data_IF_561081933822
#
_entry.id   IF_561081933822
#
_cell.length_a   1.000
_cell.length_b   1.000
_cell.length_c   1.000
_cell.angle_alpha   90.00
_cell.angle_beta   90.00
_cell.angle_gamma   90.00
#
_symmetry.space_group_name_H-M   'P 1'
#
loop_
_entity.id
_entity.type
_entity.pdbx_description
1 polymer ?
#
# COMPACT_ATOMS: atom_id res chain seq x y z
N UNK A 1 6.05 26.14 19.95
CA UNK A 1 5.54 27.05 18.71
C UNK A 1 4.24 26.14 18.46
N UNK A 2 2.81 26.80 19.08
CA UNK A 2 1.62 26.61 18.29
C UNK A 2 1.02 27.25 16.79
N UNK A 3 1.78 26.40 16.25
CA UNK A 3 0.91 26.75 14.77
C UNK A 3 -0.34 26.60 14.94
N UNK A 4 -1.09 27.73 15.21
CA UNK A 4 -2.78 27.58 14.41
C UNK A 4 -3.03 27.38 13.57
N UNK A 5 -3.97 26.43 13.34
CA UNK A 5 -4.13 25.68 11.74
C UNK A 5 -5.52 25.99 11.57
N UNK A 6 -6.46 26.80 11.33
CA UNK A 6 -8.05 26.78 10.38
C UNK A 6 -7.96 25.78 10.02
N UNK A 7 -9.13 25.28 10.08
CA UNK A 7 -9.93 24.28 9.90
C UNK A 7 -10.71 24.44 8.35
N UNK A 8 -10.54 24.42 7.09
CA UNK A 8 -11.18 24.73 5.94
C UNK A 8 -12.09 23.32 5.26
N UNK A 9 -13.57 23.43 5.52
CA UNK A 9 -13.71 21.99 4.92
C UNK A 9 -14.24 21.98 3.72
N UNK A 10 -14.50 20.95 3.26
CA UNK A 10 -14.30 20.61 1.49
C UNK A 10 -15.88 19.67 1.02
N UNK A 11 -16.20 20.20 0.37
CA UNK A 11 -17.46 19.56 -0.47
C UNK A 11 -17.18 17.79 -0.33
N UNK A 12 -18.20 17.12 -0.22
CA UNK A 12 -17.52 15.36 -0.55
C UNK A 12 -17.17 15.14 -1.41
N UNK A 13 -17.17 15.66 -2.67
CA UNK A 13 -17.03 15.28 -3.96
C UNK A 13 -16.01 16.45 -4.78
N UNK A 14 -15.69 17.15 -3.34
CA UNK A 14 -14.56 18.37 -4.00
C UNK A 14 -14.81 19.26 -4.92
N UNK A 15 -16.31 19.74 -5.15
CA UNK A 15 -17.03 20.89 -6.11
C UNK A 15 -16.07 21.95 -5.19
N UNK A 16 -16.41 22.24 -4.08
CA UNK A 16 -15.52 23.51 -3.42
C UNK A 16 -14.81 23.48 -2.33
N UNK A 17 -13.83 24.31 -1.70
CA UNK A 17 -13.83 24.48 -0.26
C UNK A 17 -15.00 25.85 -0.12
N UNK A 18 -15.58 25.55 1.20
CA UNK A 18 -15.87 26.07 2.37
C UNK A 18 -15.52 27.29 2.97
N UNK A 19 -14.96 28.15 2.14
CA UNK A 19 -14.21 29.19 2.02
C UNK A 19 -14.17 30.54 1.44
N UNK A 20 -13.92 31.88 2.10
CA UNK A 20 -14.37 32.72 1.52
C UNK A 20 -15.83 32.90 1.44
N UNK A 21 -16.41 33.57 -0.10
CA UNK A 21 -17.80 33.51 0.00
C UNK A 21 -18.70 32.50 0.37
N UNK A 22 -18.09 31.16 0.28
CA UNK A 22 -18.28 29.62 0.50
C UNK A 22 -18.60 29.86 1.81
N UNK A 23 -17.64 29.94 3.04
CA UNK A 23 -17.69 29.74 4.37
C UNK A 23 -18.76 29.70 5.45
N UNK A 24 -19.65 29.98 5.35
CA UNK A 24 -21.52 30.17 5.94
C UNK A 24 -22.16 29.14 5.21
N UNK A 25 -21.78 28.59 4.32
CA UNK A 25 -23.26 27.84 3.26
C UNK A 25 -22.95 26.15 4.42
N UNK A 26 -24.00 25.49 4.60
CA UNK A 26 -24.70 24.17 5.09
C UNK A 26 -24.92 23.02 4.58
N UNK A 27 -24.74 23.68 2.59
CA UNK A 27 -24.92 22.65 1.24
C UNK A 27 -24.02 22.62 0.36
N UNK A 28 -23.45 22.16 -0.32
CA UNK A 28 -22.48 22.57 -1.71
C UNK A 28 -23.26 23.05 -2.52
N UNK A 29 -23.03 24.16 -3.21
CA UNK A 29 -23.77 24.91 -4.14
C UNK A 29 -23.90 24.20 -5.82
N UNK A 30 -23.02 23.33 -5.99
CA UNK A 30 -22.80 22.64 -7.21
C UNK A 30 -23.32 21.18 -7.14
N UNK A 31 -23.68 20.88 -5.86
CA UNK A 31 -24.33 19.38 -5.78
C UNK A 31 -25.12 19.07 -5.20
N UNK A 32 -25.55 20.07 -3.93
CA UNK A 32 -26.61 20.22 -2.99
C UNK A 32 -25.79 19.16 -1.96
N UNK A 33 -25.15 18.27 -2.00
CA UNK A 33 -24.06 17.59 -1.17
C UNK A 33 -24.44 18.58 0.31
N UNK A 34 -24.88 18.02 1.98
CA UNK A 34 -24.58 18.85 3.07
C UNK A 34 -23.19 18.83 3.70
N UNK A 35 -22.32 20.25 3.99
CA UNK A 35 -21.57 20.00 4.95
C UNK A 35 -21.26 19.04 5.61
N UNK A 36 -22.83 18.70 6.88
CA UNK A 36 -22.46 18.20 7.95
C UNK A 36 -23.13 16.63 7.91
N UNK A 37 -22.70 15.83 8.41
CA UNK A 37 -23.76 14.39 8.79
C UNK A 37 -24.56 14.83 10.11
N UNK A 38 -25.88 14.74 10.37
CA UNK A 38 -26.43 15.15 11.35
C UNK A 38 -26.62 13.97 12.18
N UNK A 39 -26.11 13.48 13.73
CA UNK A 39 -26.27 12.80 14.37
C UNK A 39 -27.40 13.53 15.20
N UNK A 40 -28.10 12.25 15.71
CA UNK A 40 -29.12 12.32 16.65
C UNK A 40 -28.23 13.42 18.22
N UNK A 41 -28.33 14.21 18.64
CA UNK A 41 -27.58 14.84 19.71
C UNK A 41 -27.26 16.12 19.22
N UNK A 42 -27.35 17.20 18.68
CA UNK A 42 -26.40 18.78 18.64
C UNK A 42 -25.23 18.90 17.91
N UNK A 43 -24.22 17.97 17.44
CA UNK A 43 -23.15 18.04 17.35
C UNK A 43 -23.22 18.05 15.43
N UNK A 44 -22.97 19.18 14.77
CA UNK A 44 -22.31 19.37 13.62
C UNK A 44 -21.33 18.60 13.08
N UNK A 45 -20.93 16.79 12.57
CA UNK A 45 -19.99 16.56 12.03
C UNK A 45 -20.13 17.28 10.78
N UNK A 46 -18.54 17.76 10.55
CA UNK A 46 -18.44 17.56 8.94
C UNK A 46 -18.24 15.77 8.33
N UNK A 47 -19.03 15.92 7.07
CA UNK A 47 -18.81 14.32 6.28
C UNK A 47 -17.06 14.16 6.29
N UNK A 48 -16.55 13.14 6.88
CA UNK A 48 -15.63 12.63 7.33
C UNK A 48 -14.44 12.58 5.85
N UNK A 49 -13.83 13.89 5.96
CA UNK A 49 -12.21 13.82 4.77
C UNK A 49 -11.58 13.59 5.80
N UNK A 50 -10.42 12.26 5.64
CA UNK A 50 -9.50 12.20 6.01
C UNK A 50 -8.83 13.23 5.53
N UNK A 51 -8.25 13.85 6.41
CA UNK A 51 -6.81 14.72 6.11
C UNK A 51 -5.36 14.49 6.98
N UNK A 52 -5.44 13.88 8.45
CA UNK A 52 -4.63 13.28 8.91
C UNK A 52 -4.86 11.77 9.25
N UNK A 53 -3.89 11.36 9.69
CA UNK A 53 -3.80 9.99 10.80
C UNK A 53 -4.79 9.47 12.10
N UNK A 54 -4.78 11.28 12.66
CA UNK A 54 -5.79 11.66 13.59
C UNK A 54 -6.94 11.82 13.25
N UNK A 55 -7.12 11.42 12.03
CA UNK A 55 -9.31 11.57 11.43
C UNK A 55 -9.05 9.66 11.22
N UNK A 56 -8.76 8.93 11.31
CA UNK A 56 -9.25 7.65 11.33
C UNK A 56 -9.68 6.61 12.20
N UNK A 57 -10.34 5.95 12.29
CA UNK A 57 -10.69 4.84 13.22
C UNK A 57 -9.49 4.33 13.61
N UNK A 58 -8.57 3.98 13.68
CA UNK A 58 -7.68 3.04 14.29
C UNK A 58 -6.73 3.61 15.24
N UNK A 59 -6.91 5.33 14.90
CA UNK A 59 -6.23 6.36 16.15
C UNK A 59 -7.09 6.31 17.44
N UNK A 60 -7.96 6.87 16.86
CA UNK A 60 -9.13 7.04 17.83
C UNK A 60 -9.86 5.49 18.90
N UNK A 61 -9.65 4.18 17.82
CA UNK A 61 -9.80 2.99 18.63
C UNK A 61 -8.59 3.05 19.41
N UNK A 62 -7.52 3.05 19.78
CA UNK A 62 -6.13 3.70 20.50
C UNK A 62 -6.47 4.26 21.41
N UNK A 63 -6.95 5.63 21.35
CA UNK A 63 -6.59 6.57 22.42
C UNK A 63 -8.16 6.27 23.33
N UNK A 64 -9.11 5.16 22.43
CA UNK A 64 -10.13 4.68 23.73
C UNK A 64 -9.96 3.46 24.48
N UNK A 65 -9.01 2.87 23.95
CA UNK A 65 -8.55 2.00 24.64
C UNK A 65 -7.03 1.96 25.73
N UNK A 66 -6.46 3.03 25.73
CA UNK A 66 -5.21 3.68 26.12
C UNK A 66 -5.99 5.15 26.74
N UNK A 67 -6.64 5.14 27.72
CA UNK A 67 -6.81 6.80 27.68
C UNK A 67 -5.67 7.34 28.97
N UNK A 68 -5.09 6.21 29.59
CA UNK A 68 -3.69 6.61 30.53
C UNK A 68 -2.53 7.19 29.15
N UNK A 69 -2.39 6.97 28.01
CA UNK A 69 -1.75 7.20 26.83
C UNK A 69 -2.12 8.37 26.05
N UNK A 70 -3.47 8.43 25.83
CA UNK A 70 -4.19 9.51 25.47
C UNK A 70 -4.71 10.90 26.22
N UNK A 71 -4.44 10.49 27.47
CA UNK A 71 -4.87 12.08 28.22
C UNK A 71 -3.50 12.94 28.27
N UNK A 72 -2.46 12.52 28.07
CA UNK A 72 -1.42 13.55 27.87
C UNK A 72 -0.99 13.68 26.42
N UNK A 73 -1.27 14.84 25.58
CA UNK A 73 -1.22 15.12 24.38
C UNK A 73 0.19 14.91 23.48
N UNK A 74 1.06 14.94 24.14
CA UNK A 74 2.11 15.23 24.12
C UNK A 74 3.17 13.43 23.95
N UNK A 75 2.13 12.64 24.67
CA UNK A 75 2.48 11.13 24.13
C UNK A 75 2.72 11.24 22.73
N UNK A 76 3.52 10.62 22.23
CA UNK A 76 4.30 10.13 20.64
C UNK A 76 3.39 9.06 19.93
N UNK A 77 2.71 8.89 19.14
CA UNK A 77 2.46 7.96 18.31
C UNK A 77 3.12 8.18 17.06
N UNK A 78 3.61 6.90 17.00
CA UNK A 78 4.39 6.60 16.26
C UNK A 78 4.16 5.62 14.95
N UNK A 79 4.60 5.73 13.63
CA UNK A 79 4.14 5.17 12.39
C UNK A 79 5.76 4.40 12.09
N UNK A 80 6.22 3.00 11.80
CA UNK A 80 7.53 2.70 11.44
C UNK A 80 7.17 2.27 9.98
N UNK A 81 8.06 2.77 9.40
CA UNK A 81 8.20 2.57 7.86
C UNK A 81 9.63 1.78 7.75
N UNK A 82 9.61 1.04 6.60
CA UNK A 82 10.83 0.45 6.29
C UNK A 82 10.69 -0.22 4.65
N UNK A 83 12.16 -0.47 4.03
CA UNK A 83 11.80 -0.14 2.62
C UNK A 83 13.38 -0.99 2.09
N UNK A 84 13.57 -1.60 1.19
CA UNK A 84 15.00 -1.94 0.75
C UNK A 84 15.22 -1.51 -0.43
N UNK A 85 16.69 -0.68 -0.66
CA UNK A 85 17.26 -0.46 -1.22
C UNK A 85 18.54 -0.12 -1.85
N UNK A 86 18.90 -0.05 -3.07
CA UNK A 86 20.47 0.26 -3.43
C UNK A 86 21.11 1.31 -3.15
N UNK A 87 22.25 1.61 -2.71
CA UNK A 87 22.54 3.35 -2.28
C UNK A 87 23.83 3.07 -3.69
N UNK A 88 23.78 2.03 -4.48
CA UNK A 88 24.91 2.64 -5.22
C UNK A 88 24.20 3.13 -6.73
N UNK A 89 23.18 2.91 -6.80
CA UNK A 89 22.22 3.11 -7.89
C UNK A 89 22.37 2.18 -9.38
N UNK A 90 23.86 1.52 -9.41
CA UNK A 90 24.35 0.38 -10.42
C UNK A 90 23.72 -0.73 -10.50
N UNK A 91 22.96 -1.02 -11.33
CA UNK A 91 22.64 -2.35 -11.71
C UNK A 91 23.48 -3.41 -11.52
N UNK A 92 24.48 -3.10 -11.35
CA UNK A 92 25.81 -3.93 -11.40
C UNK A 92 25.93 -4.51 -10.09
N UNK A 93 25.73 -3.63 -9.29
CA UNK A 93 25.89 -4.39 -7.57
C UNK A 93 24.67 -4.52 -7.24
N UNK A 94 24.99 -5.61 -6.61
CA UNK A 94 23.71 -6.18 -6.21
C UNK A 94 23.34 -5.54 -4.60
N UNK A 95 23.27 -4.80 -4.19
CA UNK A 95 23.19 -4.53 -2.54
C UNK A 95 21.83 -4.00 -2.12
N UNK A 96 21.41 -4.42 -0.84
CA UNK A 96 20.28 -4.12 -0.46
C UNK A 96 20.41 -3.43 0.79
N UNK A 97 20.49 -2.34 0.92
CA UNK A 97 20.47 -1.43 2.63
C UNK A 97 18.87 -1.24 3.01
N UNK A 98 18.65 -1.31 4.65
CA UNK A 98 17.49 -1.31 4.93
C UNK A 98 17.28 -0.28 6.20
N UNK A 99 17.20 0.48 5.86
CA UNK A 99 16.61 1.72 6.75
C UNK A 99 15.47 1.49 7.33
N UNK A 100 15.30 1.41 9.40
CA UNK A 100 14.00 1.59 9.77
C UNK A 100 13.76 2.97 10.42
N UNK A 101 12.66 3.73 10.24
CA UNK A 101 12.54 5.19 10.07
C UNK A 101 11.20 4.67 10.70
N UNK A 102 11.12 6.24 11.98
CA UNK A 102 10.24 6.38 12.66
C UNK A 102 9.36 7.27 12.95
N UNK A 103 7.83 7.83 12.51
CA UNK A 103 7.58 9.07 11.99
C UNK A 103 6.38 9.41 12.69
N UNK A 104 6.93 10.67 13.74
CA UNK A 104 5.65 11.01 15.00
C UNK A 104 4.56 11.40 13.94
N UNK A 105 3.40 11.05 14.31
CA UNK A 105 2.16 11.75 13.29
C UNK A 105 1.44 12.52 14.58
N UNK A 106 2.09 12.76 15.85
CA UNK A 106 1.52 14.38 16.72
C UNK A 106 1.73 15.49 15.74
N UNK A 107 2.48 15.34 14.55
CA UNK A 107 2.46 16.64 14.26
C UNK A 107 1.65 16.89 12.68
N UNK A 108 1.27 18.26 12.54
CA UNK A 108 0.35 18.87 10.97
C UNK A 108 0.90 18.17 10.51
N UNK A 109 0.21 17.65 9.01
CA UNK A 109 0.57 17.13 7.79
C UNK A 109 1.50 17.48 6.93
N UNK A 110 1.44 19.18 6.66
CA UNK A 110 2.99 20.02 6.70
C UNK A 110 4.06 19.73 7.42
N UNK A 111 4.42 19.04 8.47
CA UNK A 111 5.43 19.11 9.27
C UNK A 111 6.11 17.26 9.28
N UNK A 112 5.18 16.37 8.95
CA UNK A 112 4.85 15.50 9.53
C UNK A 112 6.03 14.41 8.51
N UNK A 113 6.15 14.64 7.05
CA UNK A 113 6.90 14.00 6.19
C UNK A 113 7.95 15.16 5.92
N UNK A 114 8.65 16.27 6.48
CA UNK A 114 9.11 17.01 5.96
C UNK A 114 10.80 16.52 6.81
N UNK A 115 11.59 16.34 5.69
CA UNK A 115 13.13 15.87 5.72
C UNK A 115 13.71 16.77 7.64
N UNK A 116 14.14 16.00 8.48
CA UNK A 116 14.77 16.15 9.45
C UNK A 116 13.78 16.20 10.70
N UNK A 117 12.09 15.44 10.33
CA UNK A 117 11.19 14.93 11.64
C UNK A 117 11.12 13.76 11.27
N UNK A 118 11.26 12.93 10.03
CA UNK A 118 11.39 11.15 10.45
C UNK A 118 12.91 10.64 11.23
N UNK A 119 12.99 10.00 11.97
CA UNK A 119 13.95 9.55 12.66
C UNK A 119 14.22 8.42 12.47
N UNK A 120 15.20 8.10 11.72
CA UNK A 120 16.39 7.25 10.91
C UNK A 120 16.54 6.05 12.84
N UNK A 121 15.77 5.70 13.03
CA UNK A 121 15.82 4.56 14.26
C UNK A 121 17.12 3.77 13.91
N UNK A 122 16.89 2.96 12.70
CA UNK A 122 17.97 1.59 12.52
C UNK A 122 18.72 2.04 10.73
N UNK A 123 19.50 1.11 10.69
CA UNK A 123 20.42 1.60 9.21
C UNK A 123 20.95 -0.33 9.06
N UNK A 124 20.05 -1.21 8.09
CA UNK A 124 20.68 -2.85 8.19
C UNK A 124 21.38 -2.18 7.09
N UNK A 125 22.78 -2.14 7.05
CA UNK A 125 23.79 -1.95 5.78
C UNK A 125 23.89 -2.94 5.20
N UNK A 126 23.40 -4.47 4.67
CA UNK A 126 23.41 -5.15 3.63
C UNK A 126 24.43 -5.87 3.39
N UNK A 127 25.16 -6.48 2.59
CA UNK A 127 24.78 -6.05 1.40
C UNK A 127 23.46 -7.63 1.09
N UNK A 128 23.03 -7.96 1.81
CA UNK A 128 22.03 -8.81 1.65
C UNK A 128 20.82 -8.60 2.32
N UNK A 129 19.59 -8.66 1.61
CA UNK A 129 18.58 -8.07 2.38
C UNK A 129 18.21 -8.96 3.27
N UNK A 130 17.84 -8.36 4.79
CA UNK A 130 17.53 -9.09 5.81
C UNK A 130 16.16 -10.66 5.60
N UNK A 131 15.76 -10.21 5.07
CA UNK A 131 14.57 -10.83 4.99
C UNK A 131 13.32 -11.62 5.99
N UNK A 132 13.11 -12.61 6.59
CA UNK A 132 12.70 -13.11 7.45
C UNK A 132 13.31 -12.81 8.61
N UNK A 133 14.81 -12.93 8.92
CA UNK A 133 15.30 -12.25 9.76
C UNK A 133 15.54 -10.84 10.06
N UNK A 134 14.76 -10.01 9.77
CA UNK A 134 14.74 -8.68 10.10
C UNK A 134 14.34 -8.68 11.04
N UNK A 135 13.28 -9.35 12.06
CA UNK A 135 12.57 -9.07 13.59
C UNK A 135 13.70 -9.31 14.05
N UNK A 136 14.77 -10.12 13.89
CA UNK A 136 16.05 -9.91 14.80
C UNK A 136 17.17 -8.62 14.77
N UNK A 137 17.08 -8.44 13.66
CA UNK A 137 17.57 -7.21 13.79
C UNK A 137 16.32 -5.50 14.47
N UNK A 138 15.29 -5.90 14.50
CA UNK A 138 14.83 -5.00 15.33
C UNK A 138 14.51 -5.09 16.75
N UNK A 139 14.93 -6.11 17.16
CA UNK A 139 14.98 -6.24 18.57
C UNK A 139 14.98 -5.14 19.05
N UNK A 140 16.40 -4.17 19.24
CA UNK A 140 16.56 -3.16 19.95
C UNK A 140 15.81 -2.02 19.72
N UNK A 141 15.27 -1.79 19.34
CA UNK A 141 13.71 -1.02 18.55
C UNK A 141 12.50 -1.21 19.25
N UNK A 142 12.21 -2.73 19.36
CA UNK A 142 11.26 -2.87 20.04
C UNK A 142 11.64 -2.79 21.73
N UNK A 143 12.55 -3.24 22.20
CA UNK A 143 13.17 -3.08 23.55
C UNK A 143 12.92 -1.68 24.20
N UNK A 144 13.38 -0.85 23.27
CA UNK A 144 13.31 0.38 23.61
C UNK A 144 11.89 1.42 23.51
N UNK A 145 11.35 0.59 22.42
CA UNK A 145 9.85 1.08 22.55
C UNK A 145 9.15 0.50 23.78
N UNK A 146 9.23 -0.70 24.39
CA UNK A 146 8.88 -1.28 25.44
C UNK A 146 9.26 -0.18 26.62
N UNK A 147 10.26 0.29 27.02
CA UNK A 147 10.38 1.19 27.78
C UNK A 147 9.91 2.45 27.70
N UNK A 148 9.71 3.11 26.39
CA UNK A 148 8.71 4.16 26.32
C UNK A 148 7.76 4.03 26.66
N UNK A 149 7.15 2.79 26.62
CA UNK A 149 5.48 2.52 26.78
C UNK A 149 5.49 2.33 28.35
N UNK A 150 6.18 1.64 29.09
CA UNK A 150 6.20 1.11 30.47
C UNK A 150 6.76 2.50 31.45
N UNK A 151 7.91 2.59 31.08
CA UNK A 151 8.64 3.07 32.52
C UNK A 151 8.24 5.13 32.09
N UNK A 152 8.10 5.50 30.87
CA UNK A 152 8.26 6.63 30.93
C UNK A 152 9.14 7.56 30.89
N UNK A 153 9.37 7.95 29.56
CA UNK A 153 11.01 8.97 29.76
C UNK A 153 10.43 10.63 30.15
N UNK A 154 11.16 11.24 31.73
CA UNK A 154 11.03 12.66 31.94
C UNK A 154 11.90 13.63 30.57
N UNK A 155 10.48 13.97 29.51
CA UNK A 155 10.98 15.00 28.95
C UNK A 155 10.76 16.63 29.54
N UNK A 156 11.77 17.62 29.38
CA UNK A 156 11.27 19.02 29.42
C UNK A 156 10.32 19.64 28.47
N UNK A 157 9.41 20.22 28.75
CA UNK A 157 8.39 20.74 27.78
C UNK A 157 8.69 22.73 27.91
N UNK A 158 9.58 22.80 26.99
CA UNK A 158 10.18 24.80 27.02
C UNK A 158 8.76 25.01 26.46
N UNK A 159 7.26 25.08 26.21
CA UNK A 159 6.22 25.89 26.17
C UNK A 159 5.64 26.47 27.55
N UNK A 160 5.68 25.47 28.36
CA UNK A 160 4.75 25.53 29.38
C UNK A 160 6.12 25.62 30.55
N UNK A 161 7.18 25.21 30.39
CA UNK A 161 8.50 25.47 31.68
C UNK A 161 8.18 24.33 32.65
N UNK A 162 7.60 22.92 32.34
CA UNK A 162 7.82 22.42 33.18
C UNK A 162 7.91 20.69 32.55
N UNK A 163 8.34 20.11 33.11
CA UNK A 163 9.03 18.74 32.85
C UNK A 163 7.66 17.76 32.90
N UNK A 164 7.73 16.69 31.70
CA UNK A 164 6.64 15.81 31.80
C UNK A 164 7.20 14.35 31.12
N UNK A 165 6.44 13.56 31.95
CA UNK A 165 6.56 11.75 31.35
C UNK A 165 5.71 11.46 30.38
N UNK A 166 6.56 11.27 28.93
CA UNK A 166 6.59 10.86 27.85
C UNK A 166 6.37 9.87 27.68
N UNK A 167 4.88 8.97 27.00
CA UNK A 167 5.40 7.12 26.56
C UNK A 167 5.30 7.95 25.02
N UNK A 168 5.75 6.45 24.12
CA UNK A 168 5.54 6.71 22.64
C UNK A 168 5.16 5.14 22.61
N UNK A 169 4.03 4.85 21.12
CA UNK A 169 3.48 3.91 20.88
C UNK A 169 3.42 4.00 19.11
N UNK A 170 3.89 3.11 18.43
CA UNK A 170 3.97 2.55 17.25
C UNK A 170 2.61 1.79 16.77
N UNK A 171 1.83 3.09 15.98
CA UNK A 171 0.51 2.40 15.96
C UNK A 171 0.02 1.72 14.75
N UNK A 172 0.88 1.36 13.60
CA UNK A 172 1.25 0.59 12.41
C UNK A 172 2.23 0.91 11.99
N UNK A 173 3.17 0.00 11.17
CA UNK A 173 4.07 0.19 10.29
C UNK A 173 3.61 0.26 8.37
N UNK A 174 4.19 0.89 7.81
CA UNK A 174 4.16 1.05 6.77
C UNK A 174 5.07 0.61 5.48
N UNK A 175 5.21 -0.43 4.92
CA UNK A 175 5.67 -1.02 3.81
C UNK A 175 5.49 -1.48 2.51
N UNK A 176 6.10 -2.24 1.45
CA UNK A 176 5.93 -2.18 0.51
C UNK A 176 5.03 -3.76 0.69
N UNK A 177 4.58 -4.64 -0.30
CA UNK A 177 3.87 -5.85 -0.44
C UNK A 177 5.29 -6.87 0.44
N UNK A 178 6.30 -6.97 -0.45
CA UNK A 178 7.59 -8.34 0.35
C UNK A 178 7.98 -7.50 1.99
N UNK A 179 7.97 -6.21 2.39
CA UNK A 179 8.35 -5.86 4.02
C UNK A 179 7.80 -5.98 4.69
N UNK A 180 6.19 -5.89 4.04
CA UNK A 180 4.64 -6.26 5.34
C UNK A 180 5.00 -8.03 5.31
N UNK A 181 5.40 -8.69 4.41
CA UNK A 181 5.77 -10.20 5.10
C UNK A 181 6.81 -10.30 5.43
N UNK A 182 8.15 -9.50 5.75
CA UNK A 182 8.83 -9.37 6.72
C UNK A 182 8.87 -9.32 7.89
N UNK A 183 8.04 -7.98 7.80
CA UNK A 183 7.64 -7.19 9.49
C UNK A 183 6.54 -8.15 10.21
N UNK A 184 5.61 -8.64 9.31
CA UNK A 184 4.41 -8.95 9.29
C UNK A 184 4.38 -10.66 9.99
N UNK A 185 5.68 -11.33 9.12
CA UNK A 185 5.96 -13.00 9.11
C UNK A 185 5.01 -13.58 7.80
N UNK A 186 4.33 -12.44 7.21
CA UNK A 186 2.96 -13.09 6.01
C UNK A 186 3.83 -13.51 4.89
N UNK A 187 3.02 -14.26 3.97
CA UNK A 187 3.47 -15.08 2.65
C UNK A 187 3.11 -14.04 1.95
N UNK A 188 4.34 -13.96 1.12
CA UNK A 188 4.13 -12.73 0.02
C UNK A 188 4.17 -13.69 -1.84
N UNK A 189 4.55 -15.08 -1.21
CA UNK A 189 3.84 -15.56 -2.79
C UNK A 189 4.27 -17.34 -1.80
N UNK A 190 3.16 -17.17 -3.25
CA UNK A 190 2.70 -19.17 -2.83
C UNK A 190 1.35 -19.12 -3.06
N UNK A 191 0.87 -20.31 -2.76
CA UNK A 191 -1.10 -20.51 -2.55
C UNK A 191 -1.16 -20.35 -1.34
N UNK A 192 -0.87 -18.99 -0.62
CA UNK A 192 -1.27 -18.66 0.74
C UNK A 192 -1.07 -17.08 1.16
N UNK A 193 -0.66 -16.67 -0.20
CA UNK A 193 -0.10 -15.12 -0.27
C UNK A 193 -1.28 -14.01 -0.55
N UNK A 194 -1.94 -13.68 0.52
CA UNK A 194 -3.15 -12.93 0.27
C UNK A 194 -3.34 -12.16 2.21
N UNK A 195 -3.13 -11.34 2.22
CA UNK A 195 -3.41 -10.73 3.68
C UNK A 195 -4.73 -10.30 3.97
N UNK A 196 -5.85 -10.74 2.98
CA UNK A 196 -7.02 -10.32 3.22
C UNK A 196 -7.97 -11.36 3.68
N UNK A 197 -7.67 -12.28 2.07
CA UNK A 197 -8.83 -13.77 1.94
C UNK A 197 -8.01 -14.65 3.24
N UNK A 198 -6.10 -14.84 3.72
CA UNK A 198 -5.84 -15.46 4.53
C UNK A 198 -6.00 -17.39 3.97
N UNK A 199 -6.90 -17.85 4.89
CA UNK A 199 -6.93 -19.46 4.46
C UNK A 199 -7.81 -19.65 2.84
N UNK A 200 -8.99 -18.66 2.85
CA UNK A 200 -9.69 -18.77 2.28
C UNK A 200 -9.82 -17.62 0.75
N UNK A 201 -8.42 -18.06 0.59
CA UNK A 201 -7.72 -17.38 -0.78
C UNK A 201 -7.47 -18.48 -2.05
N UNK A 202 -8.24 -18.11 -3.27
CA UNK A 202 -8.61 -18.86 -4.35
C UNK A 202 -7.10 -18.54 -5.51
N UNK A 203 -6.78 -19.55 -4.88
CA UNK A 203 -5.34 -19.42 -5.84
C UNK A 203 -4.83 -20.59 -6.83
N UNK A 204 -4.14 -20.22 -8.12
CA UNK A 204 -4.40 -21.23 -8.78
C UNK A 204 -2.80 -20.97 -9.71
N UNK A 205 -2.01 -22.11 -10.01
CA UNK A 205 -0.63 -21.88 -10.39
C UNK A 205 -1.18 -22.23 -11.86
N UNK A 206 -0.54 -21.07 -12.74
CA UNK A 206 -0.93 -20.82 -14.04
C UNK A 206 0.34 -20.77 -15.06
N UNK A 207 0.88 -21.42 -15.79
CA UNK A 207 1.36 -21.05 -16.66
C UNK A 207 3.19 -20.37 -16.01
N UNK A 208 3.57 -21.14 -14.99
CA UNK A 208 4.74 -20.74 -14.38
C UNK A 208 4.55 -19.78 -13.50
N UNK A 209 3.12 -19.34 -13.10
CA UNK A 209 2.75 -17.92 -12.21
C UNK A 209 1.55 -18.72 -11.14
N UNK A 210 1.57 -17.77 -10.44
CA UNK A 210 0.68 -18.24 -9.00
C UNK A 210 0.00 -16.56 -9.82
N UNK A 211 -1.49 -17.47 -10.12
CA UNK A 211 -2.69 -16.55 -10.11
C UNK A 211 -3.69 -16.94 -9.07
N UNK A 212 -4.25 -15.41 -8.48
CA UNK A 212 -5.41 -14.87 -7.45
C UNK A 212 -6.75 -14.77 -8.19
N UNK A 213 -7.47 -16.10 -7.76
CA UNK A 213 -8.92 -15.81 -8.36
C UNK A 213 -10.02 -15.17 -7.59
N UNK A 214 -10.97 -15.16 -7.75
CA UNK A 214 -12.30 -14.93 -6.88
C UNK A 214 -12.31 -13.52 -6.84
N UNK A 215 -11.77 -12.50 -7.15
CA UNK A 215 -11.96 -10.64 -6.74
C UNK A 215 -13.45 -10.07 -6.89
N UNK A 216 -14.49 -10.62 -7.63
CA UNK A 216 -16.03 -10.16 -7.55
C UNK A 216 -16.49 -10.67 -6.34
N UNK A 217 -15.96 -11.51 -5.33
CA UNK A 217 -16.46 -12.00 -4.12
C UNK A 217 -16.36 -10.70 -3.44
N UNK A 218 -15.64 -9.67 -3.58
CA UNK A 218 -15.23 -8.23 -2.71
C UNK A 218 -16.49 -7.36 -3.25
N UNK A 219 -17.17 -7.43 -4.40
CA UNK A 219 -17.92 -6.89 -4.79
C UNK A 219 -19.58 -6.77 -4.31
N UNK A 220 -21.07 -6.57 -4.10
CA UNK A 220 -22.31 -6.15 -3.79
C UNK A 220 -22.21 -7.13 -4.65
N UNK A 221 -23.40 -8.26 -3.81
CA UNK A 221 -24.06 -9.69 -4.50
C UNK A 221 -24.79 -9.21 -6.03
N UNK A 222 -25.53 -8.00 -5.66
CA UNK A 222 -26.48 -7.21 -7.57
C UNK A 222 -24.86 -6.79 -8.32
N UNK A 223 -23.71 -6.65 -7.78
CA UNK A 223 -23.21 -5.98 -8.92
C UNK A 223 -23.01 -6.95 -10.16
N UNK A 224 -23.08 -6.39 -11.24
CA UNK A 224 -23.13 -6.68 -12.58
C UNK A 224 -21.82 -7.46 -12.83
N UNK A 225 -20.60 -7.42 -12.74
CA UNK A 225 -19.41 -7.95 -12.86
C UNK A 225 -19.76 -9.51 -12.12
N UNK A 226 -20.03 -9.49 -11.13
CA UNK A 226 -20.01 -11.14 -10.23
C UNK A 226 -21.33 -11.86 -11.51
N UNK A 227 -22.08 -11.53 -12.35
CA UNK A 227 -22.79 -12.39 -13.71
C UNK A 227 -22.49 -12.20 -14.83
N UNK A 228 -21.19 -11.77 -15.11
CA UNK A 228 -20.50 -11.67 -16.37
C UNK A 228 -19.28 -12.41 -16.72
N UNK A 229 -20.43 -13.57 -16.73
CA UNK A 229 -19.14 -14.95 -17.20
C UNK A 229 -19.05 -14.80 -17.94
N UNK A 230 -19.10 -14.55 -19.05
CA UNK A 230 -18.32 -14.01 -20.24
C UNK A 230 -16.92 -13.99 -20.11
N UNK A 231 -16.62 -13.02 -19.35
CA UNK A 231 -15.68 -11.95 -19.31
C UNK A 231 -14.93 -12.50 -18.09
N UNK A 232 -15.01 -13.17 -17.32
CA UNK A 232 -14.20 -14.32 -16.15
C UNK A 232 -14.02 -15.87 -16.62
N UNK A 233 -14.47 -16.78 -15.61
CA UNK A 233 -14.56 -17.87 -15.68
C UNK A 233 -15.53 -18.58 -16.25
N UNK A 234 -16.49 -18.37 -16.75
CA UNK A 234 -17.59 -18.47 -17.44
C UNK A 234 -18.54 -19.03 -16.32
N UNK A 235 -18.67 -18.76 -15.11
CA UNK A 235 -19.80 -18.92 -13.89
C UNK A 235 -19.82 -17.49 -13.42
N UNK A 236 -21.19 -17.84 -12.33
CA UNK A 236 -21.54 -16.76 -11.72
C UNK A 236 -20.98 -16.89 -10.35
N UNK A 237 -20.38 -15.77 -10.20
CA UNK A 237 -19.21 -15.30 -8.58
C UNK A 237 -20.43 -15.51 -7.72
N UNK A 238 -20.99 -16.50 -6.94
CA UNK A 238 -22.17 -16.50 -5.79
C UNK A 238 -21.40 -16.43 -4.39
N UNK A 239 -20.06 -16.47 -4.30
CA UNK A 239 -19.63 -16.56 -3.24
C UNK A 239 -19.73 -15.49 -2.58
N UNK A 240 -19.46 -15.47 -0.77
CA UNK A 240 -19.41 -14.69 -0.31
C UNK A 240 -18.16 -13.80 -0.03
N UNK A 241 -17.61 -12.90 0.57
CA UNK A 241 -16.03 -12.39 -0.02
C UNK A 241 -15.97 -13.21 1.38
N UNK A 242 -13.99 -13.30 1.46
CA UNK A 242 -13.50 -14.12 2.49
C UNK A 242 -13.80 -13.02 4.22
N UNK A 243 -13.99 -14.22 5.38
CA UNK A 243 -14.07 -13.04 6.05
C UNK A 243 -13.24 -12.58 6.87
N UNK A 244 -12.94 -11.22 6.92
CA UNK A 244 -12.15 -10.51 7.61
C UNK A 244 -11.96 -10.87 9.63
N UNK A 245 -11.03 -11.47 9.16
CA UNK A 245 -10.12 -11.35 11.04
C UNK A 245 -9.85 -10.16 11.91
N UNK A 246 -10.31 -10.35 12.72
CA UNK A 246 -9.66 -9.06 13.89
C UNK A 246 -8.55 -9.26 14.50
N UNK A 247 -7.87 -8.12 14.57
CA UNK A 247 -6.67 -8.57 15.39
C UNK A 247 -6.39 -9.55 16.29
N UNK A 248 -7.16 -9.90 17.41
CA UNK A 248 -7.12 -10.59 17.94
C UNK A 248 -7.23 -11.68 17.85
N UNK A 249 -8.12 -12.22 16.73
CA UNK A 249 -8.26 -13.52 16.13
C UNK A 249 -6.84 -13.82 15.41
N UNK A 250 -6.63 -13.58 14.62
CA UNK A 250 -5.49 -13.23 14.13
C UNK A 250 -4.21 -13.60 15.38
N UNK A 251 -3.91 -12.63 16.24
CA UNK A 251 -2.76 -13.07 17.19
C UNK A 251 -2.99 -14.59 17.74
N UNK A 252 -4.35 -14.89 18.50
CA UNK A 252 -4.70 -16.23 18.70
C UNK A 252 -4.49 -17.32 17.72
N UNK A 253 -4.64 -17.30 16.18
CA UNK A 253 -4.45 -18.24 15.34
C UNK A 253 -2.86 -18.02 15.15
N UNK A 254 -2.03 -17.04 15.08
CA UNK A 254 -0.98 -16.71 15.14
C UNK A 254 0.10 -17.72 15.98
N UNK A 255 -0.32 -17.09 17.35
CA UNK A 255 0.62 -17.53 18.61
C UNK A 255 0.23 -19.49 19.07
N UNK A 256 -0.44 -19.94 18.17
CA UNK A 256 -1.17 -21.57 18.08
C UNK A 256 -0.27 -22.31 17.43
N UNK A 257 0.89 -22.01 16.76
CA UNK A 257 1.85 -22.27 15.92
C UNK A 257 3.23 -21.94 16.15
N UNK A 258 3.96 -23.24 15.81
CA UNK A 258 5.15 -23.73 16.56
C UNK A 258 5.79 -22.91 15.03
N UNK A 259 6.93 -21.83 14.87
CA UNK A 259 7.67 -21.30 13.74
C UNK A 259 9.12 -21.91 13.84
N UNK A 260 9.81 -22.08 12.81
CA UNK A 260 11.34 -22.24 13.01
C UNK A 260 12.00 -21.09 13.36
N UNK A 261 13.35 -21.06 14.16
CA UNK A 261 14.12 -20.44 14.32
C UNK A 261 14.70 -19.55 13.65
N UNK A 262 14.65 -18.07 13.14
CA UNK A 262 14.80 -17.37 12.63
C UNK A 262 16.04 -17.22 11.77
N UNK A 263 17.21 -17.64 11.41
CA UNK A 263 18.41 -17.36 10.98
C UNK A 263 18.93 -17.53 9.48
N UNK A 264 20.13 -16.97 9.80
CA UNK A 264 20.74 -17.05 8.10
C UNK A 264 21.89 -18.05 8.22
N UNK A 265 22.28 -18.42 9.23
CA UNK A 265 23.56 -19.50 8.71
C UNK A 265 22.94 -20.75 8.60
N UNK A 266 23.72 -21.95 7.59
CA UNK A 266 23.41 -22.37 6.74
C UNK A 266 22.50 -23.72 7.78
N UNK A 267 22.89 -24.04 8.92
CA UNK A 267 21.94 -24.79 9.74
C UNK A 267 21.23 -25.15 10.16
N UNK A 268 20.36 -23.60 9.98
CA UNK A 268 19.09 -23.79 10.11
C UNK A 268 18.53 -23.23 8.85
N UNK A 269 18.67 -24.18 7.59
CA UNK A 269 18.22 -24.30 6.81
C UNK A 269 17.00 -24.73 6.69
N UNK A 270 16.02 -24.16 6.80
CA UNK A 270 13.94 -24.83 7.08
C UNK A 270 14.13 -25.83 6.39
N UNK A 271 14.15 -26.82 6.77
CA UNK A 271 13.31 -28.60 6.25
C UNK A 271 12.38 -27.81 4.94
N UNK A 272 12.60 -28.22 3.74
CA UNK A 272 11.36 -28.26 2.72
C UNK A 272 10.20 -28.73 2.91
N UNK A 273 10.28 -29.52 3.95
CA UNK A 273 9.50 -30.29 4.30
C UNK A 273 8.01 -30.04 5.09
N UNK A 274 7.84 -28.38 5.78
CA UNK A 274 6.19 -28.25 6.23
C UNK A 274 5.75 -27.90 5.08
N UNK A 275 5.00 -28.51 4.53
CA UNK A 275 3.87 -28.17 3.63
C UNK A 275 2.86 -27.41 4.14
N UNK A 276 2.75 -26.14 3.77
CA UNK A 276 2.81 -25.04 3.83
C UNK A 276 1.22 -24.68 3.94
N UNK A 277 0.55 -24.94 5.06
CA UNK A 277 -1.00 -24.58 5.14
C UNK A 277 -1.02 -23.12 5.53
N UNK A 278 0.08 -23.05 6.04
CA UNK A 278 -0.32 -21.51 7.01
C UNK A 278 0.25 -20.02 6.25
N UNK A 279 -0.75 -19.12 6.28
CA UNK A 279 -0.71 -18.10 5.62
C UNK A 279 0.79 -17.31 6.49
N UNK A 280 1.43 -17.51 7.36
CA UNK A 280 2.37 -17.28 8.52
C UNK A 280 3.82 -17.67 7.95
N UNK A 281 4.65 -17.35 7.82
CA UNK A 281 6.28 -18.25 7.91
C UNK A 281 6.89 -17.65 9.66
N UNK A 282 6.57 -17.02 10.46
CA UNK A 282 7.62 -16.67 11.51
C UNK A 282 5.98 -15.72 12.20
N UNK A 283 6.31 -15.59 13.79
CA UNK A 283 5.63 -14.61 14.37
C UNK A 283 6.43 -13.52 13.79
N UNK A 284 5.67 -12.36 13.96
CA UNK A 284 6.03 -10.84 14.36
C UNK A 284 6.32 -10.35 15.61
N UNK A 285 7.55 -10.00 15.44
CA UNK A 285 8.27 -9.59 16.95
C UNK A 285 7.64 -8.25 17.41
N UNK A 286 6.03 -7.43 16.59
CA UNK A 286 6.14 -6.44 17.02
C UNK A 286 4.71 -6.71 18.10
N UNK A 287 4.65 -8.16 18.18
CA UNK A 287 3.99 -8.68 19.15
C UNK A 287 4.52 -8.80 20.60
N UNK A 288 5.81 -8.46 20.83
CA UNK A 288 6.40 -8.12 21.87
C UNK A 288 6.19 -7.04 22.78
N UNK A 289 5.29 -5.84 21.93
CA UNK A 289 4.67 -4.42 22.25
C UNK A 289 3.39 -5.31 23.14
N UNK A 290 3.05 -4.67 24.04
CA UNK A 290 2.36 -4.87 25.23
C UNK A 290 0.85 -4.67 24.67
N UNK A 291 1.04 -3.89 23.86
CA UNK A 291 -0.82 -3.43 23.11
C UNK A 291 -0.72 -3.27 21.40
N UNK A 292 0.27 -4.43 20.92
CA UNK A 292 0.13 -4.57 19.57
C UNK A 292 -0.74 -5.76 18.96
N UNK A 293 -1.34 -6.32 19.83
CA UNK A 293 -2.28 -7.46 19.32
C UNK A 293 -3.81 -7.06 19.56
N UNK A 294 -3.62 -5.68 20.19
CA UNK A 294 -5.05 -5.40 20.57
C UNK A 294 -5.55 -3.99 19.52
N UNK A 295 -4.43 -3.46 18.25
CA UNK A 295 -4.91 -2.68 17.30
C UNK A 295 -5.65 -2.93 16.52
N UNK A 296 -6.21 -2.26 16.26
CA UNK A 296 -7.57 -2.08 14.95
C UNK A 296 -7.00 -2.80 13.69
N UNK A 297 -5.63 -1.93 13.47
CA UNK A 297 -4.83 -1.74 12.09
C UNK A 297 -3.38 -2.32 12.94
N UNK A 298 -2.53 -2.94 11.95
CA UNK A 298 -1.30 -3.14 12.23
C UNK A 298 -0.01 -3.05 11.42
N UNK A 299 -0.56 -3.53 9.96
CA UNK A 299 0.29 -2.99 8.83
C UNK A 299 -0.58 -2.16 7.73
N UNK A 300 0.40 -1.73 6.93
CA UNK A 300 -0.28 -0.57 5.99
C UNK A 300 0.60 -1.20 4.80
N UNK A 301 -0.16 -0.77 3.75
CA UNK A 301 0.93 -0.74 2.23
C UNK A 301 1.14 0.77 1.77
N UNK A 302 2.12 0.82 1.32
CA UNK A 302 2.59 2.18 0.89
C UNK A 302 1.65 2.37 -0.89
N UNK A 303 0.77 2.65 -0.37
CA UNK A 303 -0.29 3.20 -1.79
C UNK A 303 0.54 3.76 -3.14
N UNK A 304 1.45 4.48 -2.91
CA UNK A 304 2.57 5.47 -3.91
C UNK A 304 2.67 4.14 -4.70
N UNK A 305 3.43 3.46 -3.84
CA UNK A 305 4.14 2.25 -4.70
C UNK A 305 3.09 1.31 -5.54
N UNK A 306 2.62 1.13 -4.63
CA UNK A 306 1.37 0.18 -5.44
C UNK A 306 0.55 0.95 -6.55
N UNK A 307 0.40 2.09 -6.70
CA UNK A 307 -0.14 2.74 -7.94
C UNK A 307 0.98 2.61 -8.65
N UNK A 308 1.89 2.81 -8.49
CA UNK A 308 3.32 3.06 -9.65
C UNK A 308 3.09 1.75 -10.35
N UNK A 309 3.23 0.65 -9.90
CA UNK A 309 3.64 -1.02 -9.70
C UNK A 309 2.49 -1.05 -10.58
N UNK A 310 0.76 -0.54 -10.91
CA UNK A 310 -0.03 -0.75 -11.23
C UNK A 310 -0.08 -0.35 -12.79
N UNK A 311 0.29 1.49 -12.74
CA UNK A 311 0.62 2.11 -13.25
C UNK A 311 1.88 1.56 -14.87
N UNK A 312 2.81 0.83 -14.20
CA UNK A 312 3.69 0.77 -15.10
C UNK A 312 3.64 -0.83 -15.57
N UNK A 313 2.28 -1.84 -14.93
CA UNK A 313 2.05 -2.51 -15.59
C UNK A 313 1.00 -2.14 -16.77
N UNK A 314 0.29 -1.85 -16.35
CA UNK A 314 -0.87 -0.89 -17.18
C UNK A 314 -0.47 0.19 -18.53
N UNK A 315 0.33 0.94 -18.05
CA UNK A 315 1.12 1.67 -19.68
C UNK A 315 2.05 0.45 -19.98
N UNK A 316 2.67 -0.38 -19.79
CA UNK A 316 3.82 -1.23 -20.53
C UNK A 316 3.12 -1.87 -21.54
N UNK A 317 1.62 -2.63 -21.27
CA UNK A 317 0.80 -3.24 -21.07
C UNK A 317 0.08 -2.80 -22.57
N UNK A 318 -0.35 -1.96 -22.74
CA UNK A 318 -0.91 -1.41 -23.25
C UNK A 318 -0.40 -0.71 -24.52
N UNK A 319 0.86 0.26 -24.18
CA UNK A 319 1.92 0.68 -25.68
C UNK A 319 2.88 -0.53 -25.72
N UNK A 320 2.48 -1.87 -25.18
CA UNK A 320 3.24 -3.18 -25.95
C UNK A 320 5.02 -3.09 -25.57
N UNK A 321 5.14 -2.55 -24.43
CA UNK A 321 6.19 -2.18 -23.91
C UNK A 321 7.25 -3.58 -24.15
N UNK A 322 8.05 -4.21 -24.67
CA UNK A 322 8.54 -5.77 -24.31
C UNK A 322 9.33 -5.78 -22.81
N UNK A 323 9.86 -5.21 -22.24
CA UNK A 323 10.02 -5.63 -20.86
C UNK A 323 9.05 -5.31 -19.42
N UNK A 324 8.14 -4.64 -19.93
CA UNK A 324 7.08 -3.76 -18.57
C UNK A 324 5.92 -5.04 -19.10
N UNK A 325 5.55 -5.32 -20.51
CA UNK A 325 4.37 -5.68 -20.69
C UNK A 325 4.04 -6.96 -20.28
N UNK A 326 2.67 -7.24 -19.44
CA UNK A 326 1.88 -8.20 -18.72
C UNK A 326 1.69 -9.27 -19.79
N UNK A 327 1.37 -8.74 -20.80
CA UNK A 327 0.73 -9.98 -22.23
C UNK A 327 1.86 -10.05 -23.25
N UNK A 328 2.25 -11.13 -22.56
CA UNK A 328 3.59 -12.63 -23.37
C UNK A 328 2.96 -13.68 -23.33
N UNK A 329 3.05 -15.04 -23.93
CA UNK A 329 2.74 -16.01 -24.15
C UNK A 329 2.30 -16.82 -23.12
N UNK A 330 2.90 -16.64 -22.08
CA UNK A 330 2.77 -17.63 -20.67
C UNK A 330 1.57 -17.03 -19.93
N UNK A 331 1.15 -15.94 -20.10
CA UNK A 331 -0.17 -14.84 -19.79
C UNK A 331 -1.25 -15.49 -20.61
N UNK A 332 -1.29 -15.76 -21.91
CA UNK A 332 -2.19 -16.28 -22.52
C UNK A 332 -2.33 -17.41 -22.68
N UNK A 333 -1.59 -18.18 -22.53
CA UNK A 333 -1.65 -19.55 -22.08
C UNK A 333 -2.65 -19.78 -20.98
N UNK A 334 -2.32 -19.13 -19.80
CA UNK A 334 -2.79 -18.87 -18.60
C UNK A 334 -4.09 -18.44 -18.84
N UNK A 335 -4.45 -17.75 -19.73
CA UNK A 335 -5.83 -17.75 -20.08
C UNK A 335 -6.86 -18.63 -20.81
N UNK A 336 -6.05 -18.89 -21.59
CA UNK A 336 -6.53 -20.18 -22.40
C UNK A 336 -6.46 -21.58 -21.46
N UNK A 337 -6.08 -21.81 -19.94
CA UNK A 337 -6.61 -22.70 -19.50
C UNK A 337 -7.58 -22.30 -18.19
N UNK A 338 -7.82 -21.22 -18.08
CA UNK A 338 -9.03 -20.97 -17.79
C UNK A 338 -10.28 -20.39 -18.75
N UNK A 339 -9.86 -21.21 -19.85
CA UNK A 339 -11.00 -20.61 -20.66
C UNK A 339 -11.42 -19.44 -21.26
N UNK A 340 -11.09 -18.54 -20.71
CA UNK A 340 -11.22 -16.79 -21.01
C UNK A 340 -10.78 -16.26 -22.13
N UNK A 341 -11.30 -14.98 -22.28
CA UNK A 341 -10.49 -14.31 -23.29
C UNK A 341 -10.09 -15.00 -24.71
N UNK A 342 -10.73 -15.88 -25.40
CA UNK A 342 -10.30 -16.51 -26.46
C UNK A 342 -9.53 -15.78 -27.41
N UNK A 343 -10.39 -14.55 -27.84
CA UNK A 343 -9.53 -13.65 -28.67
C UNK A 343 -8.21 -13.00 -28.40
N UNK A 344 -7.58 -13.58 -26.67
CA UNK A 344 -5.96 -13.29 -27.02
C UNK A 344 -5.48 -14.49 -26.54
N UNK A 345 -6.54 -15.71 -27.04
CA UNK A 345 -5.43 -17.11 -27.04
C UNK A 345 -4.42 -17.38 -27.96
N UNK A 346 -3.19 -17.98 -27.21
CA UNK A 346 -1.59 -17.99 -28.28
C UNK A 346 -2.16 -18.77 -29.04
N UNK A 347 -1.30 -18.60 -30.82
CA UNK A 347 -2.46 -19.82 -31.79
C UNK A 347 -1.17 -20.15 -31.99
N UNK A 348 0.18 -20.46 -31.85
CA UNK A 348 1.81 -20.83 -32.27
C UNK A 348 2.08 -21.64 -32.08
N UNK A 349 0.97 -22.65 -31.04
CA UNK A 349 1.20 -23.92 -30.40
C UNK A 349 1.70 -24.89 -32.15
N UNK A 350 3.52 -25.07 -31.31
CA UNK A 350 4.39 -26.01 -32.44
C UNK A 350 5.45 -24.98 -33.13
N UNK A 351 5.68 -23.34 -33.02
CA UNK A 351 6.84 -23.34 -33.41
C UNK A 351 7.82 -22.71 -32.45
N UNK A 352 9.06 -23.59 -32.51
CA UNK A 352 10.35 -23.74 -31.55
C UNK A 352 10.81 -22.30 -31.54
N UNK A 353 10.49 -21.20 -32.40
CA UNK A 353 11.05 -20.10 -32.82
C UNK A 353 10.67 -19.15 -31.62
N UNK A 354 12.22 -18.92 -30.93
CA UNK A 354 11.80 -17.20 -29.91
C UNK A 354 11.61 -16.50 -30.50
N UNK A 355 11.31 -16.15 -31.52
CA UNK A 355 10.71 -14.64 -32.16
C UNK A 355 9.42 -14.63 -32.58
N UNK A 356 8.31 -15.92 -31.99
CA UNK A 356 6.96 -15.38 -32.21
C UNK A 356 6.83 -14.19 -31.30
N UNK A 357 5.88 -13.46 -32.38
CA UNK A 357 5.32 -12.40 -31.75
C UNK A 357 4.16 -12.67 -31.34
N UNK A 358 3.49 -12.11 -30.04
CA UNK A 358 2.36 -12.12 -29.50
C UNK A 358 1.43 -11.46 -30.43
N UNK A 359 0.07 -11.83 -31.09
CA UNK A 359 -0.97 -11.45 -31.59
C UNK A 359 -1.02 -9.99 -31.01
N UNK A 360 -1.40 -8.97 -31.70
CA UNK A 360 -1.64 -7.45 -31.13
C UNK A 360 -3.13 -7.80 -30.65
N UNK A 361 -3.13 -7.59 -29.07
CA UNK A 361 -4.05 -7.73 -28.45
C UNK A 361 -5.19 -6.15 -28.64
N UNK A 362 -5.99 -5.94 -28.59
CA UNK A 362 -7.35 -5.26 -28.68
C UNK A 362 -6.93 -3.67 -28.13
N UNK A 363 -6.53 -4.02 -26.75
CA UNK A 363 -6.17 -2.91 -25.91
C UNK A 363 -4.65 -2.30 -26.44
N UNK A 364 -4.27 -2.97 -27.20
CA UNK A 364 -2.72 -2.56 -27.51
C UNK A 364 -2.54 -1.29 -28.44
N UNK A 365 -2.27 0.25 -28.05
CA UNK A 365 -2.01 1.17 -28.67
C UNK A 365 -1.59 0.97 -29.78
N UNK A 366 -1.79 1.40 -31.18
CA UNK A 366 -0.92 1.49 -32.21
C UNK A 366 0.30 2.05 -32.16
N UNK A 367 1.06 1.79 -32.96
CA UNK A 367 2.61 2.75 -33.19
C UNK A 367 2.06 4.12 -33.64
N UNK A 368 1.19 4.43 -34.64
CA UNK A 368 1.01 6.04 -34.79
C UNK A 368 0.47 6.65 -33.61
N UNK A 369 -0.83 5.92 -33.14
CA UNK A 369 -1.48 6.48 -31.95
C UNK A 369 -0.77 7.04 -30.89
N UNK A 370 0.46 6.03 -30.70
CA UNK A 370 1.26 6.33 -29.62
C UNK A 370 1.84 8.08 -29.65
N UNK A 371 1.87 8.42 -30.77
CA UNK A 371 3.15 9.60 -30.57
C UNK A 371 2.25 10.94 -30.26
N UNK A 372 1.08 10.88 -30.74
CA UNK A 372 -0.26 12.07 -30.33
C UNK A 372 -0.11 11.51 -28.76
N UNK A 373 -0.39 10.45 -28.57
CA UNK A 373 -0.25 9.92 -26.57
C UNK A 373 0.18 10.63 -26.16
N UNK A 374 1.64 10.57 -27.09
CA UNK A 374 3.40 11.03 -26.08
C UNK A 374 3.00 12.29 -26.44
N UNK A 375 3.10 12.87 -26.91
CA UNK A 375 2.40 14.95 -27.27
C UNK A 375 1.85 15.58 -26.52
N UNK A 376 0.16 14.40 -26.25
CA UNK A 376 -0.62 14.99 -25.63
C UNK A 376 0.39 15.24 -24.20
N UNK A 377 1.05 14.12 -23.05
CA UNK A 377 1.29 14.20 -22.56
C UNK A 377 2.39 15.21 -21.63
N UNK A 378 3.39 15.08 -23.07
CA UNK A 378 4.28 15.93 -22.41
C UNK A 378 3.69 17.50 -22.41
N UNK A 379 2.75 17.79 -23.25
CA UNK A 379 2.21 19.22 -23.22
C UNK A 379 0.99 19.27 -21.98
N UNK A 380 1.03 18.43 -21.32
CA UNK A 380 -0.09 18.33 -20.21
C UNK A 380 0.41 19.20 -19.42
N UNK A 381 -0.38 20.67 -18.69
CA UNK A 381 -0.66 21.69 -18.31
C UNK A 381 -1.46 21.07 -17.27
N UNK A 382 -0.87 21.56 -15.45
CA UNK A 382 -1.62 21.21 -14.06
C UNK A 382 -1.46 22.27 -13.79
N UNK A 383 -2.72 22.88 -13.14
CA UNK A 383 -3.06 24.01 -12.14
C UNK A 383 -1.37 23.74 -10.89
N UNK A 384 -0.95 25.39 -10.64
CA UNK A 384 0.23 25.13 -10.09
C UNK A 384 -0.04 24.41 -8.23
N UNK A 385 0.91 23.87 -7.98
CA UNK A 385 0.82 23.04 -6.67
C UNK A 385 0.73 22.12 -7.00
N UNK A 386 -0.52 21.62 -8.17
CA UNK A 386 -0.56 19.98 -8.28
C UNK A 386 0.36 18.90 -8.64
N UNK A 387 1.12 19.17 -9.87
CA UNK A 387 1.77 18.70 -10.39
C UNK A 387 3.32 18.96 -10.94
N UNK A 388 4.29 18.33 -10.92
CA UNK A 388 5.00 19.33 -11.60
C UNK A 388 4.91 18.74 -13.46
N UNK A 389 5.81 19.30 -14.32
CA UNK A 389 5.72 19.21 -15.73
C UNK A 389 6.26 18.14 -16.26
N UNK A 390 5.44 17.16 -16.90
CA UNK A 390 5.96 15.64 -17.25
C UNK A 390 6.92 16.00 -19.21
N UNK A 391 6.70 17.39 -18.91
CA UNK A 391 8.01 17.12 -20.38
C UNK A 391 9.07 17.09 -20.57
N UNK A 392 9.98 17.09 -19.32
CA UNK A 392 11.63 16.43 -19.57
C UNK A 392 11.44 15.04 -19.29
N UNK A 393 10.15 14.64 -18.83
CA UNK A 393 10.04 12.66 -18.17
C UNK A 393 9.80 11.96 -19.68
N UNK A 394 9.02 12.67 -20.61
CA UNK A 394 8.67 12.43 -22.15
C UNK A 394 9.76 12.06 -23.27
N UNK A 395 10.04 11.41 -23.52
CA UNK A 395 10.95 11.13 -24.91
C UNK A 395 10.10 10.88 -25.55
N UNK A 396 9.34 11.63 -27.01
CA UNK A 396 7.97 11.44 -28.11
C UNK A 396 8.91 10.41 -28.73
N UNK A 397 9.84 11.35 -29.43
CA UNK A 397 10.78 10.12 -30.54
C UNK A 397 11.05 9.01 -30.11
N UNK A 398 11.86 8.36 -29.15
CA UNK A 398 11.82 7.15 -28.79
C UNK A 398 10.66 6.58 -27.86
N UNK A 399 9.61 7.18 -27.91
CA UNK A 399 8.38 6.60 -27.15
C UNK A 399 8.34 5.78 -25.51
N UNK A 400 9.04 6.84 -24.84
CA UNK A 400 9.47 6.60 -23.41
C UNK A 400 9.27 7.51 -22.59
N UNK A 401 9.31 7.11 -21.35
CA UNK A 401 9.36 7.77 -19.94
C UNK A 401 10.54 7.46 -19.31
N UNK A 402 11.18 8.63 -19.02
CA UNK A 402 12.38 8.88 -18.30
C UNK A 402 12.11 9.65 -16.81
N UNK A 403 12.71 8.57 -16.10
CA UNK A 403 12.62 9.68 -14.82
C UNK A 403 11.19 9.35 -13.65
N UNK A 404 9.96 9.35 -14.21
CA UNK A 404 9.01 9.07 -13.77
C UNK A 404 9.03 8.76 -12.13
N UNK A 405 8.66 9.88 -11.30
CA UNK A 405 8.60 10.09 -10.23
C UNK A 405 7.03 9.00 -9.52
N UNK A 406 7.06 8.52 -8.47
CA UNK A 406 5.80 7.87 -7.72
C UNK A 406 4.68 9.05 -8.03
N UNK A 407 4.88 9.49 -7.28
CA UNK A 407 3.36 11.26 -7.72
C UNK A 407 3.24 11.49 -9.50
N UNK A 408 3.91 11.42 -10.42
CA UNK A 408 4.04 11.54 -11.29
C UNK A 408 3.04 10.58 -12.02
N UNK A 409 3.34 9.25 -11.36
CA UNK A 409 1.90 7.93 -12.13
C UNK A 409 1.19 7.80 -11.74
N UNK A 410 1.25 8.45 -10.14
CA UNK A 410 0.16 8.65 -9.49
C UNK A 410 -0.97 9.57 -9.91
N UNK A 411 -0.70 10.83 -10.56
CA UNK A 411 -1.13 11.85 -11.39
C UNK A 411 -2.07 11.12 -12.73
N UNK A 412 -0.95 10.39 -13.70
CA UNK A 412 -0.93 9.72 -14.76
C UNK A 412 -2.34 9.38 -14.96
N UNK A 413 -1.94 8.12 -14.02
CA UNK A 413 -2.83 6.88 -13.39
C UNK A 413 -4.60 7.65 -13.34
N UNK A 414 -4.84 8.36 -11.95
CA UNK A 414 -6.08 9.12 -12.17
C UNK A 414 -6.46 9.93 -13.15
N UNK A 415 -5.77 11.00 -13.96
CA UNK A 415 -6.20 12.01 -14.31
C UNK A 415 -5.99 11.93 -15.78
N UNK A 416 -4.60 11.63 -16.18
CA UNK A 416 -4.72 11.28 -17.73
C UNK A 416 -4.47 10.27 -18.20
N UNK A 417 -4.56 8.79 -17.48
CA UNK A 417 -5.05 7.99 -18.21
C UNK A 417 -6.80 7.49 -19.02
N UNK A 418 -7.51 8.15 -18.09
CA UNK A 418 -8.58 7.70 -18.41
C UNK A 418 -9.10 8.66 -19.70
N UNK A 419 -8.67 9.57 -19.97
CA UNK A 419 -8.85 10.57 -21.12
C UNK A 419 -8.73 9.57 -22.20
N UNK A 420 -7.55 8.64 -22.44
CA UNK A 420 -7.37 8.09 -23.55
C UNK A 420 -6.82 6.59 -23.68
N UNK A 421 -8.09 6.08 -22.87
CA UNK A 421 -8.08 4.67 -22.59
C UNK A 421 -9.73 4.47 -22.63
#
# INVERSE_FOLDING_TARGET
MGIGYEIIHACEYGCILYYKEYTDLEHCPLCEEPRYVHHDGDCKIPKKTIRHPVDIEAWHDFDKKFPDFSRDIRNVRLVLATDGFNPFGAAALSHSTWPIVVIPYNLPPSLCMKKGVNIPAMLISGPKSPGKCLNVFIQPLIDELNVLWETEVVMYDRHVGSSFNMKAAVLWTISDFPGLGMLGGLKCKGYKACLMCLDDIDAQHLAGRMSYQGHCRWLNREHSWRYAVSKFNGEVESRDAPVSLIVEEIFSYVISHEYPILSLHPDFKHSRGVKEKLCWTHLSIFYDLPYWSTLKQLYSLHVMLIEKTVFDNIIGTILGLQEKTKDHIKAREGLEKQGIRKELWWKGKGSTSRKDKVSQAPYTILPDDRVEIFEFLKNAKYPYGYAGSLKNKINVEDKKFNGLKTHDCHVMLQRLLPVFI
#
